data_IF_922713199860
#
_entry.id   IF_922713199860
#
_cell.length_a   1.000
_cell.length_b   1.000
_cell.length_c   1.000
_cell.angle_alpha   90.00
_cell.angle_beta   90.00
_cell.angle_gamma   90.00
#
_symmetry.space_group_name_H-M   'P 1'
#
loop_
_entity.id
_entity.type
_entity.pdbx_description
1 polymer ?
#
# COMPACT_ATOMS: atom_id res chain seq x y z
N UNK A 1 -11.05 11.63 1.62
CA UNK A 1 -9.99 10.42 1.76
C UNK A 1 -9.35 10.51 0.60
N UNK A 2 -7.68 9.90 0.05
CA UNK A 2 -7.54 9.61 -0.90
C UNK A 2 -6.48 8.00 -0.39
N UNK A 3 -6.72 7.42 -1.74
CA UNK A 3 -6.64 6.04 -1.35
C UNK A 3 -5.00 5.61 -1.71
N UNK A 4 -4.51 4.85 -0.41
CA UNK A 4 -2.38 4.79 -1.17
C UNK A 4 -2.73 3.07 -0.56
N UNK A 5 -1.43 2.50 -1.84
CA UNK A 5 -1.22 1.42 -0.85
C UNK A 5 -0.22 1.37 0.72
N UNK A 6 -0.29 0.49 1.67
CA UNK A 6 0.35 0.46 2.95
C UNK A 6 1.68 0.73 3.50
N UNK A 7 2.09 1.38 4.17
CA UNK A 7 3.68 1.85 3.43
C UNK A 7 3.44 2.71 5.10
N UNK A 8 5.10 2.50 5.36
CA UNK A 8 5.71 2.99 6.85
C UNK A 8 6.91 4.03 5.98
N UNK A 9 7.18 4.66 7.30
CA UNK A 9 8.35 5.44 7.33
C UNK A 9 9.55 3.76 7.45
N UNK A 10 10.79 4.02 6.80
CA UNK A 10 11.75 2.65 6.76
C UNK A 10 13.09 3.85 7.58
N UNK A 11 13.14 2.78 8.96
CA UNK A 11 14.33 3.08 9.70
C UNK A 11 15.20 2.49 9.21
N UNK A 12 16.70 3.25 9.90
CA UNK A 12 17.99 2.70 9.99
C UNK A 12 18.06 1.57 9.82
N UNK A 13 18.97 1.03 9.12
CA UNK A 13 18.98 -0.63 8.91
C UNK A 13 17.79 -1.90 8.06
N UNK A 14 17.00 -1.03 8.43
CA UNK A 14 15.66 -1.92 7.65
C UNK A 14 15.49 -2.32 6.31
N UNK A 15 15.31 -3.32 5.80
CA UNK A 15 14.94 -3.63 4.12
C UNK A 15 13.60 -3.01 4.11
N UNK A 16 13.67 -2.26 3.14
CA UNK A 16 12.47 -1.69 2.72
C UNK A 16 11.06 -2.78 2.00
N UNK A 17 11.36 -4.23 1.98
CA UNK A 17 10.35 -5.07 1.89
C UNK A 17 10.05 -5.53 2.99
N UNK A 18 10.77 -5.58 3.88
CA UNK A 18 10.38 -6.08 5.65
C UNK A 18 9.64 -5.10 6.19
N UNK A 19 9.54 -4.11 6.01
CA UNK A 19 8.80 -2.52 6.35
C UNK A 19 7.13 -3.06 6.02
N UNK A 20 7.40 -2.99 4.15
CA UNK A 20 6.24 -3.45 3.81
C UNK A 20 5.69 -4.21 3.85
N UNK A 21 5.76 -5.49 4.31
CA UNK A 21 5.21 -6.53 5.05
C UNK A 21 5.15 -6.50 6.44
N UNK A 22 5.64 -5.29 7.36
CA UNK A 22 5.09 -5.18 8.42
C UNK A 22 4.19 -4.43 8.75
N UNK A 23 4.02 -3.35 7.84
CA UNK A 23 3.08 -2.42 7.47
C UNK A 23 1.52 -2.68 6.78
N UNK A 24 1.85 -3.65 6.14
CA UNK A 24 0.78 -4.30 5.58
C UNK A 24 0.06 -4.87 6.76
N UNK A 25 1.01 -5.37 7.96
CA UNK A 25 -0.01 -6.26 8.58
C UNK A 25 -0.60 -5.18 9.92
N UNK A 26 0.20 -3.93 10.17
CA UNK A 26 -0.21 -3.06 10.96
C UNK A 26 -1.26 -2.48 10.39
N UNK A 27 -1.12 -2.02 9.59
CA UNK A 27 -2.74 -0.94 8.65
C UNK A 27 -3.79 -1.75 8.39
N UNK A 28 -3.30 -3.18 8.19
CA UNK A 28 -4.56 -3.98 7.60
C UNK A 28 -4.69 -5.52 8.53
N UNK A 29 -4.35 -4.83 9.83
CA UNK A 29 -4.47 -6.25 10.83
C UNK A 29 -4.73 -7.91 9.84
N UNK A 30 -3.74 -8.12 9.23
CA UNK A 30 -3.76 -9.17 8.48
C UNK A 30 -2.33 -10.12 8.00
N UNK A 31 -1.71 -10.77 7.81
CA UNK A 31 -0.80 -11.18 7.47
C UNK A 31 -0.74 -10.53 5.84
N UNK A 32 0.64 -10.23 5.55
CA UNK A 32 0.68 -9.93 4.18
C UNK A 32 1.15 -11.31 3.35
N UNK A 33 0.91 -11.57 2.05
CA UNK A 33 0.70 -12.87 1.19
C UNK A 33 1.94 -13.41 1.45
N UNK A 34 2.37 -14.99 1.39
CA UNK A 34 3.11 -15.66 0.77
C UNK A 34 3.85 -15.38 -0.45
N UNK A 35 4.99 -15.88 0.08
CA UNK A 35 5.53 -16.20 -1.64
C UNK A 35 6.53 -15.03 -2.05
N UNK A 36 6.65 -14.70 -2.96
CA UNK A 36 7.83 -13.43 -3.60
C UNK A 36 7.26 -12.59 -4.52
N UNK A 37 7.87 -11.60 -4.35
CA UNK A 37 6.66 -10.19 -4.17
C UNK A 37 7.87 -9.84 -5.60
N UNK A 38 6.79 -9.22 -6.47
CA UNK A 38 7.70 -8.84 -7.77
C UNK A 38 7.49 -6.98 -7.02
N UNK A 39 8.76 -6.54 -7.39
CA UNK A 39 9.39 -5.17 -7.33
C UNK A 39 8.90 -4.35 -8.17
N UNK A 40 7.88 -3.30 -7.73
CA UNK A 40 7.33 -2.35 -8.96
C UNK A 40 8.16 -0.99 -8.86
N UNK A 41 9.44 -1.34 -7.92
CA UNK A 41 10.81 0.14 -8.27
C UNK A 41 10.05 1.32 -7.24
N UNK A 42 10.18 2.76 -6.97
CA UNK A 42 10.36 3.36 -6.34
C UNK A 42 9.47 4.51 -7.01
N UNK A 43 9.15 5.63 -6.38
CA UNK A 43 8.51 7.01 -7.22
C UNK A 43 9.02 7.70 -6.19
N UNK A 44 9.08 9.25 -6.77
CA UNK A 44 9.07 10.62 -4.92
C UNK A 44 7.38 11.30 -5.15
N UNK A 45 6.96 10.90 -3.98
CA UNK A 45 5.94 12.16 -3.74
C UNK A 45 6.15 13.45 -3.26
N UNK A 46 5.09 14.69 -3.80
CA UNK A 46 5.50 15.70 -3.77
C UNK A 46 6.02 16.86 -2.25
N UNK A 47 5.65 15.64 -1.86
CA UNK A 47 7.07 16.18 -0.20
C UNK A 47 8.04 15.65 -0.11
N UNK A 48 8.53 15.34 -1.54
CA UNK A 48 10.04 14.98 -1.38
C UNK A 48 10.25 13.32 -1.06
N UNK A 49 9.31 12.61 -0.15
CA UNK A 49 9.66 11.09 0.25
C UNK A 49 9.55 10.32 -0.81
N UNK A 50 10.08 9.14 -0.97
CA UNK A 50 10.46 7.90 -1.75
C UNK A 50 9.86 6.93 -1.14
N UNK A 51 8.77 6.58 -2.31
CA UNK A 51 7.85 5.29 -2.14
C UNK A 51 8.55 4.00 -2.81
N UNK A 52 8.67 3.04 -2.03
CA UNK A 52 9.38 1.72 -2.79
C UNK A 52 7.75 0.81 -2.82
N UNK A 53 7.34 -0.02 -4.22
CA UNK A 53 6.68 -0.98 -3.43
C UNK A 53 6.72 -2.15 -4.62
N UNK A 54 5.35 -3.28 -4.14
CA UNK A 54 5.89 -4.68 -4.29
C UNK A 54 4.37 -5.08 -5.04
N UNK A 55 4.46 -5.95 -5.56
CA UNK A 55 3.03 -7.02 -5.87
C UNK A 55 3.27 -8.44 -5.75
N UNK A 56 2.35 -8.81 -5.22
CA UNK A 56 2.30 -10.27 -5.20
C UNK A 56 0.81 -10.66 -4.80
N UNK A 57 0.43 -12.09 -5.60
CA UNK A 57 -0.62 -12.67 -5.68
C UNK A 57 -1.67 -12.82 -4.34
N UNK A 58 -2.72 -12.31 -4.26
CA UNK A 58 -3.40 -13.07 -2.52
C UNK A 58 -4.70 -12.29 -2.75
N UNK A 59 -5.17 -13.14 -1.93
CA UNK A 59 -6.85 -13.49 -1.80
C UNK A 59 -7.14 -12.43 -0.25
N UNK A 60 -7.45 -11.06 -0.26
CA UNK A 60 -7.30 -10.35 1.32
C UNK A 60 -9.03 -10.45 1.19
N UNK A 61 -9.62 -10.52 2.66
CA UNK A 61 -10.50 -10.33 3.17
C UNK A 61 -10.51 -8.66 3.80
N UNK A 62 -11.28 -8.23 3.05
CA UNK A 62 -11.45 -6.50 3.17
C UNK A 62 -12.04 -6.57 4.32
N UNK A 63 -12.97 -7.20 4.35
CA UNK A 63 -14.13 -6.95 5.40
C UNK A 63 -13.51 -7.20 7.14
N UNK A 64 -12.58 -7.76 7.14
CA UNK A 64 -11.38 -8.56 8.16
C UNK A 64 -10.27 -7.14 8.38
N UNK A 65 -10.69 -6.47 7.77
CA UNK A 65 -9.41 -5.18 7.55
C UNK A 65 -9.39 -4.30 9.38
N UNK A 66 -8.49 -4.52 9.98
CA UNK A 66 -8.84 -3.61 11.62
C UNK A 66 -7.43 -3.25 11.51
N UNK A 67 -7.88 -1.63 11.42
CA UNK A 67 -6.42 -0.62 11.18
C UNK A 67 -5.99 -0.74 12.61
N UNK A 68 -4.75 0.04 12.92
CA UNK A 68 -4.55 0.40 14.60
C UNK A 68 -4.97 1.62 14.41
N UNK A 69 -4.84 2.66 15.41
CA UNK A 69 -5.31 4.08 15.49
C UNK A 69 -4.51 4.91 16.13
N UNK A 70 -4.28 5.91 15.33
CA UNK A 70 -3.24 6.89 15.85
C UNK A 70 -4.17 8.30 16.76
N UNK A 71 -3.24 8.95 17.63
CA UNK A 71 -3.76 10.11 18.20
C UNK A 71 -3.32 11.29 17.95
N UNK A 72 -4.36 12.08 17.56
CA UNK A 72 -4.45 13.93 16.84
C UNK A 72 -5.14 14.87 17.93
N UNK A 73 -4.84 15.86 18.04
CA UNK A 73 -5.47 17.19 18.80
C UNK A 73 -6.35 17.36 17.71
N UNK A 74 -8.29 16.84 17.91
CA UNK A 74 -8.65 17.38 17.23
C UNK A 74 -10.15 17.77 18.65
N UNK A 75 -10.95 19.15 18.12
CA UNK A 75 -10.30 19.81 17.04
C UNK A 75 -8.96 20.58 17.06
N UNK A 76 -8.27 21.20 15.63
CA UNK A 76 -7.02 21.55 15.66
C UNK A 76 -7.17 23.30 17.04
N UNK A 77 -6.33 23.04 18.06
CA UNK A 77 -6.14 23.95 19.00
C UNK A 77 -6.65 24.24 20.24
N UNK A 78 -7.64 23.09 20.26
CA UNK A 78 -8.16 22.87 21.40
C UNK A 78 -7.62 21.98 22.87
N UNK A 79 -6.17 21.40 22.37
CA UNK A 79 -5.50 20.75 24.05
C UNK A 79 -6.30 19.69 23.80
N UNK A 80 -6.95 19.40 22.97
CA UNK A 80 -8.36 17.77 23.30
C UNK A 80 -7.53 16.74 22.55
N UNK A 81 -7.14 15.53 22.57
CA UNK A 81 -6.61 14.59 22.09
C UNK A 81 -7.74 13.46 21.81
N UNK A 82 -7.71 12.90 20.27
CA UNK A 82 -8.54 11.74 19.90
C UNK A 82 -8.39 11.05 19.14
N UNK A 83 -8.89 9.79 19.14
CA UNK A 83 -8.07 8.91 18.46
C UNK A 83 -8.88 8.55 17.33
N UNK A 84 -7.60 8.41 15.91
CA UNK A 84 -8.72 8.15 14.34
C UNK A 84 -7.74 6.65 14.20
N UNK A 85 -8.77 5.87 13.03
CA UNK A 85 -8.10 4.84 12.74
C UNK A 85 -6.92 5.22 11.63
N UNK A 86 -5.92 4.49 11.58
CA UNK A 86 -4.91 4.53 10.65
C UNK A 86 -5.60 4.17 8.77
N UNK A 87 -6.51 3.50 8.87
CA UNK A 87 -7.16 2.92 8.06
C UNK A 87 -8.41 3.44 7.91
N UNK A 88 -9.38 4.08 7.33
CA UNK A 88 -10.71 4.08 7.45
C UNK A 88 -11.08 3.19 6.41
N UNK A 89 -10.36 2.59 5.09
CA UNK A 89 -11.55 1.88 4.15
C UNK A 89 -10.23 0.83 3.85
N UNK A 90 -10.59 -0.46 3.52
CA UNK A 90 -9.65 -1.39 2.66
C UNK A 90 -10.79 -1.70 1.94
N UNK A 91 -10.49 -1.66 0.26
CA UNK A 91 -11.32 -1.93 -0.87
C UNK A 91 -10.45 -2.47 -2.21
N UNK A 92 -10.55 -3.75 -2.79
CA UNK A 92 -10.19 -4.71 -4.11
C UNK A 92 -10.91 -3.28 -5.26
N UNK A 93 -9.89 -3.16 -6.14
CA UNK A 93 -10.03 -2.69 -7.19
C UNK A 93 -9.77 -2.51 -8.66
N UNK A 94 -10.24 -3.14 -9.89
CA UNK A 94 -9.90 -3.56 -10.68
C UNK A 94 -8.76 -2.08 -11.22
N UNK A 95 -7.96 -2.63 -12.02
CA UNK A 95 -6.33 -1.31 -12.43
C UNK A 95 -7.25 -0.02 -12.86
N UNK A 96 -8.55 -0.16 -13.83
CA UNK A 96 -8.91 1.21 -14.33
C UNK A 96 -9.26 2.06 -13.33
N UNK A 97 -10.45 1.34 -12.51
CA UNK A 97 -10.55 2.44 -11.35
C UNK A 97 -10.09 2.77 -9.97
N UNK A 98 -8.52 1.38 -9.88
CA UNK A 98 -7.18 1.93 -8.70
C UNK A 98 -6.91 2.99 -9.40
N UNK A 99 -6.66 3.20 -10.80
CA UNK A 99 -5.86 4.49 -11.41
C UNK A 99 -6.62 6.12 -10.63
N UNK A 100 -7.99 5.80 -11.01
CA UNK A 100 -8.87 7.09 -10.94
C UNK A 100 -9.01 7.26 -9.23
N UNK A 101 -8.62 6.57 -8.02
CA UNK A 101 -9.14 6.76 -6.93
C UNK A 101 -7.42 7.07 -5.90
N UNK A 102 -6.50 5.99 -6.53
CA UNK A 102 -5.15 6.08 -5.95
C UNK A 102 -4.60 7.85 -5.83
N UNK A 103 -3.90 7.73 -4.96
CA UNK A 103 -2.40 8.80 -4.84
C UNK A 103 -2.08 9.04 -6.45
N UNK A 104 -2.05 10.15 -7.02
CA UNK A 104 -1.34 10.42 -8.53
C UNK A 104 -0.27 9.85 -8.49
N UNK A 105 0.76 10.15 -7.71
CA UNK A 105 2.04 10.45 -7.27
C UNK A 105 2.44 8.18 -7.87
N UNK A 106 1.78 7.54 -6.99
CA UNK A 106 0.99 6.25 -6.86
C UNK A 106 1.03 5.24 -8.14
N UNK A 107 -0.01 5.99 -8.82
CA UNK A 107 -0.90 5.09 -10.26
C UNK A 107 0.59 4.79 -10.69
N UNK A 108 1.46 5.23 -11.12
CA UNK A 108 2.75 4.64 -11.89
C UNK A 108 3.01 3.23 -11.33
N UNK A 109 2.63 2.58 -10.29
CA UNK A 109 2.73 1.57 -9.49
C UNK A 109 1.60 0.60 -10.17
N UNK A 110 0.29 0.96 -10.54
CA UNK A 110 -0.58 0.44 -11.07
C UNK A 110 -0.11 -0.30 -12.49
N UNK A 111 0.84 1.16 -13.34
CA UNK A 111 1.40 0.81 -14.63
C UNK A 111 2.13 0.03 -14.96
N UNK A 112 3.20 -0.23 -14.05
CA UNK A 112 4.13 -1.06 -14.04
C UNK A 112 3.76 -2.36 -13.31
N UNK A 113 2.77 -2.16 -12.56
CA UNK A 113 1.60 -4.16 -12.09
C UNK A 113 1.50 -4.39 -13.59
N UNK A 114 0.63 -4.13 -14.29
CA UNK A 114 -0.01 -4.26 -15.74
C UNK A 114 1.01 -4.69 -16.74
N UNK A 115 2.17 -3.96 -16.88
CA UNK A 115 3.03 -4.26 -17.53
C UNK A 115 3.70 -5.74 -17.10
N UNK A 116 4.13 -5.90 -15.65
CA UNK A 116 4.71 -7.22 -14.94
C UNK A 116 3.55 -8.35 -15.34
N UNK A 117 2.37 -8.32 -15.15
CA UNK A 117 1.62 -9.15 -15.24
C UNK A 117 1.07 -9.60 -16.83
N UNK A 118 1.37 -8.55 -17.59
CA UNK A 118 1.24 -8.82 -19.50
C UNK A 118 2.87 -9.61 -19.97
N UNK A 119 3.86 -9.44 -18.90
CA UNK A 119 5.04 -10.27 -19.12
C UNK A 119 5.10 -11.70 -18.78
N UNK A 120 4.50 -11.98 -17.35
CA UNK A 120 4.20 -12.97 -16.98
C UNK A 120 3.29 -14.25 -17.88
N UNK A 121 2.34 -13.40 -18.32
CA UNK A 121 1.12 -14.25 -19.25
C UNK A 121 2.06 -14.50 -20.22
N UNK A 122 3.00 -13.58 -21.08
CA UNK A 122 3.52 -14.15 -22.29
C UNK A 122 4.62 -15.12 -21.89
N UNK A 123 5.22 -14.93 -20.50
CA UNK A 123 6.15 -16.90 -20.07
C UNK A 123 5.23 -17.80 -20.45
N UNK A 124 4.31 -17.43 -19.45
CA UNK A 124 3.34 -19.00 -19.52
C UNK A 124 2.89 -19.33 -20.47
N UNK A 125 2.81 -18.74 -21.31
CA UNK A 125 1.93 -18.83 -23.20
C UNK A 125 3.09 -19.48 -23.81
N UNK A 126 4.29 -19.61 -23.37
CA UNK A 126 5.52 -20.15 -23.86
C UNK A 126 6.23 -21.15 -23.76
N UNK A 127 5.77 -21.45 -22.47
CA UNK A 127 6.24 -23.04 -21.44
C UNK A 127 4.98 -24.46 -21.72
#
# INVERSE_FOLDING_TARGET
GAWSLPKGEIEQGERPIEVARREFQEELGQPPPEGLFTPLGSIRQAGGKVVHAWAAPGDLDVERVESGTFSVEWPPRSGRMQEFPEVDRATWFNLQTARRMILQAQSTFLDRLEAALSTQDRQRASS
#
